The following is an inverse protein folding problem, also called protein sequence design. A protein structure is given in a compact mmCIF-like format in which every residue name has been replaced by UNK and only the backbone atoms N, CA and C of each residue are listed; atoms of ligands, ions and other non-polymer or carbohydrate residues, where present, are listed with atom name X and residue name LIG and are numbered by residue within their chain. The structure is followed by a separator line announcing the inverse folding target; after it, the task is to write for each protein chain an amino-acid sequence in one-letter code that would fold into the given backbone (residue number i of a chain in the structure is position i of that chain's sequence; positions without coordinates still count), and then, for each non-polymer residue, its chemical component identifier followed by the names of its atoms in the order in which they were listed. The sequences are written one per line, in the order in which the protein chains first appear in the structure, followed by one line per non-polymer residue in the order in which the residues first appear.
data_IF_418092789858
#
_entry.id   IF_418092789858
#
_cell.length_a   1.000
_cell.length_b   1.000
_cell.length_c   1.000
_cell.angle_alpha   90.00
_cell.angle_beta   90.00
_cell.angle_gamma   90.00
#
_symmetry.space_group_name_H-M   'P 1'
#
loop_
_entity.id
_entity.type
_entity.pdbx_description
1 polymer ?
#
# COMPACT_ATOMS: atom_id res chain seq x y z
N UNK A 1 -21.10 14.05 34.99
CA UNK A 1 -19.67 13.16 33.90
C UNK A 1 -20.51 11.65 34.09
N UNK A 2 -20.77 11.77 33.09
CA UNK A 2 -22.49 10.51 32.69
C UNK A 2 -22.75 10.45 31.13
N UNK A 3 -21.46 10.82 30.66
CA UNK A 3 -22.07 10.30 28.80
C UNK A 3 -21.67 9.71 27.88
N UNK A 4 -20.11 8.72 28.44
CA UNK A 4 -19.36 8.03 28.37
C UNK A 4 -19.99 6.38 28.24
N UNK A 5 -20.76 6.11 28.68
CA UNK A 5 -21.57 4.50 29.28
C UNK A 5 -22.42 4.02 28.14
N UNK A 6 -23.03 5.02 27.24
CA UNK A 6 -24.22 4.71 26.81
C UNK A 6 -23.74 4.45 25.06
N UNK A 7 -22.64 5.10 24.60
CA UNK A 7 -22.37 4.67 23.11
C UNK A 7 -21.37 3.40 23.22
N UNK A 8 -20.42 3.16 24.06
CA UNK A 8 -19.40 2.29 24.11
C UNK A 8 -20.10 0.95 24.44
N UNK A 9 -21.31 1.36 25.26
CA UNK A 9 -22.34 0.02 26.04
C UNK A 9 -23.33 -0.74 25.01
N UNK A 10 -23.58 0.70 24.08
CA UNK A 10 -24.36 0.28 22.93
C UNK A 10 -23.83 -0.18 21.48
N UNK A 11 -22.85 0.00 21.66
CA UNK A 11 -21.64 -0.38 20.74
C UNK A 11 -20.82 -2.18 20.95
N UNK A 12 -20.87 -2.39 22.41
CA UNK A 12 -20.85 -3.36 23.08
C UNK A 12 -21.46 -4.68 22.14
N UNK A 13 -22.98 -4.27 23.23
CA UNK A 13 -24.02 -5.36 22.88
C UNK A 13 -24.47 -5.51 21.26
N UNK A 14 -23.65 -4.17 20.21
CA UNK A 14 -24.11 -4.02 18.93
C UNK A 14 -23.11 -5.12 18.17
N UNK A 15 -21.67 -4.94 18.67
CA UNK A 15 -20.88 -6.18 18.27
C UNK A 15 -20.98 -7.34 18.62
N UNK A 16 -21.54 -7.94 19.97
CA UNK A 16 -21.86 -9.22 20.22
C UNK A 16 -23.09 -9.60 19.70
N UNK A 17 -23.90 -9.06 19.17
CA UNK A 17 -25.11 -9.34 18.21
C UNK A 17 -24.53 -9.35 16.80
N UNK A 18 -23.39 -8.58 16.11
CA UNK A 18 -22.77 -8.64 14.77
C UNK A 18 -21.80 -8.06 14.90
N UNK A 19 -21.13 -9.53 15.22
CA UNK A 19 -19.57 -9.56 14.82
C UNK A 19 -18.62 -9.24 14.50
N UNK A 20 -19.07 -9.68 12.72
CA UNK A 20 -18.64 -9.47 11.70
C UNK A 20 -19.23 -7.77 11.19
N UNK A 21 -19.68 -7.22 11.33
CA UNK A 21 -20.26 -5.94 11.11
C UNK A 21 -19.17 -5.09 12.14
N UNK A 22 -19.07 -5.33 12.86
CA UNK A 22 -17.75 -4.62 14.29
C UNK A 22 -16.83 -4.83 13.62
N UNK A 23 -16.30 -6.08 13.43
CA UNK A 23 -14.94 -6.07 12.69
C UNK A 23 -14.84 -5.20 11.46
N UNK A 24 -15.51 -5.09 10.47
CA UNK A 24 -15.64 -4.38 9.20
C UNK A 24 -15.57 -3.47 9.58
N UNK A 25 -16.33 -2.64 10.82
CA UNK A 25 -16.63 -1.20 11.78
C UNK A 25 -14.78 -0.69 11.51
N UNK A 26 -14.27 -1.77 12.30
CA UNK A 26 -13.31 -1.70 13.05
C UNK A 26 -12.01 -1.53 11.58
N UNK A 27 -12.26 -2.78 11.34
CA UNK A 27 -10.95 -2.58 9.97
C UNK A 27 -11.13 -1.21 9.19
N UNK A 28 -12.58 -0.89 8.94
CA UNK A 28 -12.96 0.02 8.07
C UNK A 28 -12.56 1.66 8.32
N UNK A 29 -12.46 1.50 9.66
CA UNK A 29 -12.10 2.77 10.14
C UNK A 29 -10.59 3.54 10.53
N UNK A 30 -9.85 1.86 10.58
CA UNK A 30 -8.11 1.96 10.95
C UNK A 30 -8.02 2.33 9.70
N UNK A 31 -8.44 1.40 8.67
CA UNK A 31 -8.30 1.61 6.61
C UNK A 31 -8.13 3.16 7.01
N UNK A 32 -9.50 3.86 6.96
CA UNK A 32 -9.54 5.00 6.66
C UNK A 32 -8.19 6.21 7.72
N UNK A 33 -7.89 5.55 8.61
CA UNK A 33 -6.71 6.43 9.48
C UNK A 33 -5.68 6.30 8.90
N UNK A 34 -4.91 5.22 8.29
CA UNK A 34 -3.93 4.95 7.52
C UNK A 34 -3.98 5.56 6.34
N UNK A 35 -4.77 5.88 5.64
CA UNK A 35 -5.12 6.33 4.51
C UNK A 35 -5.29 7.91 4.81
N UNK A 36 -5.63 8.94 5.53
CA UNK A 36 -5.60 9.76 6.25
C UNK A 36 -4.33 10.25 6.41
N UNK A 37 -3.28 9.36 7.66
CA UNK A 37 -2.11 9.57 7.58
C UNK A 37 -0.73 9.46 6.34
N UNK A 38 -1.43 8.96 5.52
CA UNK A 38 -0.67 8.52 4.23
C UNK A 38 -0.93 10.07 3.51
N UNK A 39 -2.21 10.00 3.29
CA UNK A 39 -1.80 12.19 2.98
C UNK A 39 -1.40 13.23 3.34
N UNK A 40 -1.69 13.31 4.92
CA UNK A 40 -1.27 14.35 5.89
C UNK A 40 0.11 14.14 5.27
N UNK A 41 0.90 12.96 5.70
CA UNK A 41 2.70 12.63 5.40
C UNK A 41 2.37 13.17 4.13
N UNK A 42 2.24 13.04 2.86
CA UNK A 42 2.53 13.25 1.70
C UNK A 42 2.14 15.09 1.87
N UNK A 43 1.28 15.46 2.31
CA UNK A 43 0.90 16.62 2.25
C UNK A 43 1.85 17.94 2.70
N UNK A 44 2.41 17.49 3.99
CA UNK A 44 3.77 18.37 4.71
C UNK A 44 4.87 17.76 5.03
N UNK A 45 5.26 16.65 3.78
CA UNK A 45 6.67 16.18 4.56
C UNK A 45 7.55 16.55 3.04
N UNK A 46 7.14 16.54 2.22
CA UNK A 46 7.21 16.89 0.72
C UNK A 46 8.36 18.78 1.15
N UNK A 47 6.97 19.25 1.38
CA UNK A 47 6.81 20.48 2.02
C UNK A 47 8.14 20.92 3.20
N UNK A 48 7.70 20.24 4.10
CA UNK A 48 9.22 20.50 5.11
C UNK A 48 10.30 20.46 4.43
N UNK A 49 10.51 19.21 4.01
CA UNK A 49 12.13 18.15 3.40
C UNK A 49 12.81 19.48 2.33
N UNK A 50 11.66 19.95 1.12
CA UNK A 50 11.94 20.48 0.16
C UNK A 50 12.88 22.15 1.02
N UNK A 51 11.50 22.65 1.64
CA UNK A 51 12.35 23.86 2.82
C UNK A 51 13.92 24.20 3.30
N UNK A 52 13.83 22.95 4.30
CA UNK A 52 14.44 23.15 5.14
C UNK A 52 16.05 22.31 4.59
N UNK A 53 16.28 20.95 3.75
CA UNK A 53 17.25 20.53 3.59
C UNK A 53 17.74 20.68 1.99
N UNK A 54 16.99 22.17 1.61
CA UNK A 54 17.90 21.41 -0.03
C UNK A 54 17.71 20.61 -1.01
N UNK A 55 16.69 19.41 -0.86
CA UNK A 55 16.91 18.35 -1.70
C UNK A 55 15.94 18.41 -2.78
N UNK A 56 15.40 19.85 -2.72
CA UNK A 56 14.38 19.90 -3.90
C UNK A 56 15.13 20.27 -5.14
N UNK A 57 16.43 20.56 -5.18
CA UNK A 57 17.24 20.90 -6.34
C UNK A 57 18.06 19.73 -7.25
N UNK A 58 17.87 18.53 -6.28
CA UNK A 58 18.38 17.54 -6.43
C UNK A 58 17.65 16.37 -7.32
N UNK A 59 17.98 15.75 -8.14
CA UNK A 59 16.81 15.23 -8.84
C UNK A 59 17.30 13.78 -8.06
N UNK A 60 15.82 12.58 -8.48
CA UNK A 60 16.07 11.53 -7.69
C UNK A 60 15.40 10.29 -8.36
N UNK A 61 16.34 10.38 -9.91
CA UNK A 61 16.31 9.29 -10.55
C UNK A 61 17.38 8.22 -10.01
N UNK A 62 16.72 7.11 -9.96
CA UNK A 62 17.21 5.98 -9.25
C UNK A 62 16.70 4.70 -10.70
N UNK A 63 17.68 3.66 -10.91
CA UNK A 63 17.57 2.36 -11.45
C UNK A 63 16.70 2.97 -12.83
N UNK A 64 17.80 3.37 -13.84
CA UNK A 64 17.68 3.55 -15.69
C UNK A 64 17.29 2.07 -15.73
N UNK A 65 16.28 2.00 -16.34
CA UNK A 65 15.77 0.79 -17.37
C UNK A 65 15.59 0.85 -18.77
N UNK A 66 16.32 0.37 -20.12
CA UNK A 66 16.20 0.47 -21.01
C UNK A 66 15.26 -0.23 -21.26
N UNK A 67 13.96 -0.08 -21.91
CA UNK A 67 13.47 -1.47 -22.83
C UNK A 67 12.71 -0.69 -23.90
N UNK A 68 13.63 -1.53 -25.06
CA UNK A 68 13.58 -1.46 -25.85
C UNK A 68 13.50 0.32 -26.73
N UNK A 69 12.09 1.14 -26.66
CA UNK A 69 12.48 2.57 -27.26
C UNK A 69 12.02 3.31 -26.61
N UNK A 70 11.84 2.70 -24.85
CA UNK A 70 11.40 3.09 -23.73
C UNK A 70 13.08 3.30 -22.94
N UNK A 71 13.44 4.44 -22.13
CA UNK A 71 14.75 4.77 -21.59
C UNK A 71 14.11 5.35 -20.48
N UNK A 72 13.99 5.19 -19.30
CA UNK A 72 13.45 5.73 -17.98
C UNK A 72 13.75 5.03 -16.90
N UNK A 73 13.55 5.99 -15.73
CA UNK A 73 13.86 5.12 -14.49
C UNK A 73 12.87 4.68 -13.81
N UNK A 74 12.94 3.77 -13.06
CA UNK A 74 12.05 2.90 -12.01
C UNK A 74 11.25 4.17 -11.24
N UNK A 75 12.58 4.73 -10.57
CA UNK A 75 12.25 6.25 -9.63
C UNK A 75 12.34 7.35 -10.32
N UNK A 76 11.55 8.11 -11.05
CA UNK A 76 11.87 9.32 -11.85
C UNK A 76 11.22 10.85 -11.19
N UNK A 77 12.07 11.07 -10.34
CA UNK A 77 11.64 12.02 -9.60
C UNK A 77 12.44 13.30 -10.04
N UNK A 78 12.24 14.28 -11.69
CA UNK A 78 12.89 15.28 -11.75
C UNK A 78 12.81 16.19 -10.79
N UNK A 79 14.21 17.51 -10.90
CA UNK A 79 13.49 18.55 -10.52
C UNK A 79 12.11 19.06 -10.81
N UNK A 80 11.12 19.64 -10.47
CA UNK A 80 10.30 20.28 -11.17
C UNK A 80 10.11 22.01 -10.21
N UNK A 81 10.95 22.34 -9.59
CA UNK A 81 10.93 23.36 -8.45
C UNK A 81 9.95 23.88 -7.43
N UNK A 82 9.47 22.79 -7.56
CA UNK A 82 8.31 22.83 -6.13
C UNK A 82 8.64 21.64 -5.22
N UNK A 83 7.82 21.34 -4.26
CA UNK A 83 7.85 20.33 -3.34
C UNK A 83 7.21 19.07 -3.83
N UNK A 84 7.08 19.03 -4.84
CA UNK A 84 6.53 17.90 -5.59
C UNK A 84 7.46 16.56 -6.63
N UNK A 85 8.96 17.48 -6.58
CA UNK A 85 10.08 16.66 -7.60
C UNK A 85 10.89 16.65 -6.70
N UNK A 86 11.88 16.16 -7.33
CA UNK A 86 13.17 16.19 -6.65
C UNK A 86 13.25 15.36 -5.81
N UNK A 87 14.17 15.06 -4.97
CA UNK A 87 14.93 14.19 -3.58
C UNK A 87 14.24 14.29 -2.57
N UNK A 88 13.01 15.51 -2.20
CA UNK A 88 12.55 15.84 -1.24
C UNK A 88 11.40 15.20 -1.18
N UNK A 89 10.95 14.83 -2.09
CA UNK A 89 9.47 14.57 -2.68
C UNK A 89 9.86 12.81 -2.62
N UNK A 90 10.53 12.59 -3.10
CA UNK A 90 10.89 11.03 -3.05
C UNK A 90 11.47 10.63 -1.42
N UNK A 91 12.25 11.29 -0.84
CA UNK A 91 12.68 10.80 0.58
C UNK A 91 11.10 11.04 1.36
N UNK A 92 10.29 12.16 0.93
CA UNK A 92 9.19 12.06 2.16
C UNK A 92 7.59 10.92 1.43
N UNK A 93 7.97 10.52 0.15
CA UNK A 93 7.04 9.14 0.06
C UNK A 93 7.78 7.98 0.44
N UNK A 94 9.25 7.74 0.31
CA UNK A 94 9.78 6.56 1.32
C UNK A 94 9.39 6.65 2.63
N UNK A 95 8.88 7.42 3.51
CA UNK A 95 9.40 7.68 5.05
C UNK A 95 7.82 7.62 5.24
N UNK A 96 6.72 8.43 4.31
CA UNK A 96 5.20 7.74 4.24
C UNK A 96 4.78 6.53 4.37
N UNK A 97 5.55 5.72 3.47
CA UNK A 97 5.56 4.85 3.04
C UNK A 97 5.85 3.38 4.14
N UNK A 98 7.22 3.80 5.18
CA UNK A 98 7.50 3.24 5.93
C UNK A 98 6.68 3.59 7.21
N UNK A 99 6.10 4.49 7.34
CA UNK A 99 5.32 4.94 8.64
C UNK A 99 3.94 4.32 8.38
N UNK A 100 3.31 4.16 7.51
CA UNK A 100 2.21 3.78 7.22
C UNK A 100 2.04 2.50 7.10
N UNK A 101 2.95 1.47 6.74
CA UNK A 101 3.41 -0.29 6.83
C UNK A 101 3.50 -0.36 8.63
N UNK A 102 3.82 0.53 9.29
CA UNK A 102 4.41 0.47 10.64
C UNK A 102 2.68 0.50 11.13
N UNK A 103 2.03 1.09 10.81
CA UNK A 103 0.80 0.84 11.15
C UNK A 103 0.38 0.24 10.58
N UNK A 104 0.07 0.04 9.20
CA UNK A 104 -0.45 -1.54 8.91
C UNK A 104 -0.34 -2.65 9.08
N UNK A 105 1.19 -3.10 9.60
CA UNK A 105 1.47 -4.07 9.67
C UNK A 105 0.92 -4.85 11.06
N UNK A 106 0.88 -3.99 12.15
CA UNK A 106 -0.05 -4.48 13.12
C UNK A 106 -1.64 -4.60 13.19
N UNK A 107 -2.34 -3.90 12.39
CA UNK A 107 -3.72 -4.03 12.13
C UNK A 107 -3.51 -5.60 11.16
N UNK A 108 -2.78 -5.72 10.18
CA UNK A 108 -3.51 -6.79 9.17
C UNK A 108 -3.05 -8.13 10.00
N UNK A 109 -2.20 -8.26 11.42
CA UNK A 109 -1.84 -9.63 11.86
C UNK A 109 -2.73 -9.52 13.10
N UNK A 110 -3.26 -8.30 13.77
CA UNK A 110 -4.39 -8.46 15.00
C UNK A 110 -5.48 -9.02 14.70
N UNK A 111 -6.37 -8.18 13.58
CA UNK A 111 -7.87 -8.34 13.05
C UNK A 111 -7.55 -9.19 11.76
N UNK A 112 -6.66 -9.11 10.91
CA UNK A 112 -6.93 -10.07 9.45
C UNK A 112 -6.54 -11.23 9.87
N UNK A 113 -5.14 -11.81 10.45
CA UNK A 113 -4.49 -13.09 10.42
C UNK A 113 -4.83 -14.03 11.67
N UNK A 114 -4.63 -13.08 12.69
CA UNK A 114 -4.83 -14.01 13.96
C UNK A 114 -3.50 -15.13 14.01
N UNK A 115 -2.67 -14.31 13.62
CA UNK A 115 -1.37 -15.47 13.32
C UNK A 115 0.00 -15.46 14.13
N UNK A 116 -0.63 -16.76 15.02
CA UNK A 116 0.38 -16.92 16.09
C UNK A 116 1.89 -17.60 15.29
N UNK A 117 2.29 -17.27 14.18
CA UNK A 117 3.59 -17.24 13.34
C UNK A 117 4.99 -16.49 13.55
N UNK A 118 5.79 -16.85 13.15
CA UNK A 118 6.95 -16.11 13.23
C UNK A 118 6.76 -14.72 13.08
N UNK A 119 6.99 -13.67 13.36
CA UNK A 119 6.81 -12.29 13.63
C UNK A 119 7.90 -11.37 12.35
N UNK A 120 9.18 -12.15 12.41
CA UNK A 120 10.43 -11.63 11.43
C UNK A 120 10.28 -12.00 10.44
N UNK A 121 9.68 -13.45 10.19
CA UNK A 121 9.22 -13.92 8.67
C UNK A 121 8.31 -13.28 7.83
N UNK A 122 6.83 -13.16 8.59
CA UNK A 122 6.24 -12.19 7.77
C UNK A 122 6.73 -11.25 7.59
N UNK A 123 6.74 -10.23 8.59
CA UNK A 123 7.61 -8.72 8.36
C UNK A 123 8.83 -8.89 7.25
N UNK A 124 9.63 -9.90 7.10
CA UNK A 124 10.72 -9.80 6.03
C UNK A 124 10.10 -9.51 4.61
N UNK A 125 9.10 -10.48 5.06
CA UNK A 125 8.36 -10.85 3.40
C UNK A 125 7.33 -9.79 2.89
N UNK A 126 6.69 -9.49 4.55
CA UNK A 126 6.09 -8.16 3.74
C UNK A 126 6.74 -6.30 3.15
N UNK A 127 7.88 -6.70 3.91
CA UNK A 127 8.90 -5.77 3.49
C UNK A 127 9.61 -5.56 1.88
N UNK A 128 9.82 -7.32 1.56
CA UNK A 128 10.14 -7.58 0.16
C UNK A 128 9.24 -7.13 -0.42
N UNK A 129 7.60 -7.76 -0.19
CA UNK A 129 6.23 -7.13 -0.87
C UNK A 129 6.27 -5.74 -1.05
N UNK A 130 6.74 -5.16 -0.46
CA UNK A 130 5.93 -3.37 -0.23
C UNK A 130 6.98 -2.90 -1.33
N UNK A 131 8.60 -3.56 -1.28
CA UNK A 131 9.75 -3.00 -2.38
C UNK A 131 9.16 -3.33 -3.54
N UNK A 132 8.95 -4.63 -4.09
CA UNK A 132 8.89 -5.10 -5.14
C UNK A 132 7.56 -4.31 -5.68
N UNK A 133 6.76 -4.27 -4.81
CA UNK A 133 5.17 -3.21 -5.50
C UNK A 133 5.34 -1.99 -5.56
N UNK A 134 5.87 -1.51 -4.95
CA UNK A 134 6.72 0.09 -4.99
C UNK A 134 7.62 0.52 -6.02
N UNK A 135 8.18 -0.48 -6.43
CA UNK A 135 9.33 -0.95 -7.92
C UNK A 135 8.65 -0.50 -9.24
N UNK A 136 7.75 -1.80 -8.76
CA UNK A 136 6.42 -1.82 -10.20
C UNK A 136 5.64 -0.50 -10.33
N UNK A 137 4.62 -0.05 -9.52
CA UNK A 137 4.14 0.56 -9.24
C UNK A 137 4.91 2.07 -9.90
N UNK A 138 6.26 2.63 -9.67
CA UNK A 138 6.74 3.52 -10.11
C UNK A 138 7.28 3.61 -11.12
N UNK A 139 7.60 2.43 -11.80
CA UNK A 139 8.52 1.70 -13.24
C UNK A 139 7.17 1.89 -14.15
N UNK A 140 5.74 1.62 -13.59
CA UNK A 140 4.46 1.57 -14.34
C UNK A 140 4.09 3.14 -14.92
N UNK A 141 4.02 3.58 -13.40
CA UNK A 141 3.44 5.09 -13.64
C UNK A 141 4.67 5.69 -14.61
N UNK A 142 5.75 5.60 -14.54
CA UNK A 142 7.16 6.56 -15.40
C UNK A 142 7.09 5.82 -16.96
N UNK A 143 6.63 4.71 -17.22
CA UNK A 143 5.71 4.50 -18.70
C UNK A 143 4.66 5.26 -19.01
N UNK A 144 3.03 4.89 -17.92
CA UNK A 144 2.26 5.25 -18.56
C UNK A 144 1.83 6.93 -18.64
N UNK A 145 2.55 7.45 -17.11
CA UNK A 145 2.20 9.00 -16.50
C UNK A 145 2.07 9.84 -17.87
N UNK A 146 3.58 9.88 -18.63
CA UNK A 146 3.43 10.96 -20.24
C UNK A 146 2.56 10.39 -21.23
N UNK A 147 2.66 9.58 -21.54
CA UNK A 147 1.04 8.83 -22.55
C UNK A 147 -0.15 9.25 -22.23
N UNK A 148 -0.47 9.02 -20.64
CA UNK A 148 -1.88 9.38 -20.27
C UNK A 148 -2.34 11.27 -20.39
N UNK A 149 -1.44 11.83 -19.81
CA UNK A 149 -1.56 13.18 -19.10
C UNK A 149 -0.96 14.22 -20.98
N UNK A 150 -0.62 13.20 -21.89
CA UNK A 150 -0.93 13.41 -23.25
C UNK A 150 -2.71 13.73 -23.92
N UNK A 151 -2.89 12.68 -23.19
CA UNK A 151 -3.96 12.27 -24.15
C UNK A 151 -5.78 12.03 -23.82
N UNK A 152 -5.53 12.29 -21.81
CA UNK A 152 -6.69 12.27 -21.19
C UNK A 152 -6.79 13.41 -20.34
N UNK A 153 -8.52 13.79 -20.21
CA UNK A 153 -8.62 14.51 -19.06
C UNK A 153 -8.65 14.56 -17.40
N UNK A 154 -7.53 15.32 -16.67
CA UNK A 154 -7.80 14.85 -15.29
C UNK A 154 -8.36 14.18 -14.67
N UNK A 155 -10.00 14.16 -14.80
CA UNK A 155 -10.89 13.29 -14.20
C UNK A 155 -10.65 11.33 -14.51
N UNK A 156 -10.57 11.43 -16.04
CA UNK A 156 -10.13 9.93 -16.10
C UNK A 156 -8.94 9.64 -16.38
N UNK A 157 -8.17 10.57 -15.99
CA UNK A 157 -6.28 10.41 -15.47
C UNK A 157 -6.64 9.57 -14.11
N UNK A 158 -7.09 10.30 -13.18
CA UNK A 158 -7.37 10.02 -11.80
C UNK A 158 -7.72 8.37 -11.68
N UNK A 159 -9.04 8.46 -12.65
CA UNK A 159 -9.62 6.52 -12.66
C UNK A 159 -8.74 6.31 -12.94
N UNK A 160 -8.42 5.84 -14.13
CA UNK A 160 -7.18 5.25 -14.76
C UNK A 160 -5.96 4.82 -13.68
N UNK A 161 -5.36 5.71 -13.30
CA UNK A 161 -4.03 5.34 -12.37
C UNK A 161 -4.96 5.14 -11.04
N UNK A 162 -5.73 4.98 -10.89
CA UNK A 162 -6.59 4.48 -9.18
C UNK A 162 -6.42 3.10 -10.11
N UNK A 163 -7.45 2.58 -10.71
CA UNK A 163 -7.70 0.99 -11.16
C UNK A 163 -5.95 0.42 -11.60
N UNK A 164 -5.33 1.17 -12.57
CA UNK A 164 -3.69 0.57 -12.69
C UNK A 164 -2.83 0.02 -11.19
N UNK A 165 -3.24 1.19 -10.74
CA UNK A 165 -2.35 0.95 -9.14
C UNK A 165 -3.08 0.06 -8.42
N UNK A 166 -4.08 -0.07 -8.55
CA UNK A 166 -5.01 -1.38 -8.14
C UNK A 166 -5.11 -2.65 -8.12
N UNK A 167 -4.96 -2.83 -9.85
CA UNK A 167 -4.38 -4.12 -10.66
C UNK A 167 -2.63 -4.34 -10.69
N UNK A 168 -1.96 -3.81 -10.84
CA UNK A 168 -0.56 -4.08 -10.44
C UNK A 168 -0.43 -4.62 -8.51
N UNK A 169 -0.80 -3.71 -7.72
CA UNK A 169 -0.77 -4.41 -6.40
C UNK A 169 -1.41 -5.64 -6.43
N UNK A 170 -2.57 -6.23 -7.20
CA UNK A 170 -3.10 -7.99 -7.44
C UNK A 170 -2.06 -8.81 -8.01
N UNK A 171 -1.56 -8.55 -8.70
CA UNK A 171 -0.14 -9.06 -9.79
C UNK A 171 0.86 -9.45 -9.35
N UNK A 172 1.05 -8.47 -8.53
CA UNK A 172 2.02 -8.67 -7.32
C UNK A 172 1.86 -9.49 -6.21
N UNK A 173 0.54 -9.34 -5.56
CA UNK A 173 0.19 -10.06 -4.19
C UNK A 173 0.04 -11.10 -4.69
N UNK A 174 -0.44 -11.77 -5.61
CA UNK A 174 -0.42 -12.92 -6.05
C UNK A 174 0.46 -14.14 -6.13
N UNK A 175 1.31 -13.66 -6.56
CA UNK A 175 3.00 -14.45 -6.44
C UNK A 175 3.69 -14.45 -4.56
N UNK A 176 3.80 -12.99 -4.48
CA UNK A 176 4.41 -13.04 -3.08
C UNK A 176 3.51 -13.93 -2.03
N UNK A 177 2.17 -13.77 -2.06
CA UNK A 177 1.07 -14.41 -1.12
C UNK A 177 1.08 -15.78 -1.20
N UNK A 178 1.55 -16.50 -2.49
CA UNK A 178 1.68 -17.93 -2.95
C UNK A 178 3.03 -18.08 -2.39
N UNK A 179 4.29 -17.23 -2.49
CA UNK A 179 5.44 -17.69 -1.54
C UNK A 179 5.38 -17.16 -0.26
N UNK A 180 5.02 -16.82 0.21
CA UNK A 180 4.14 -16.70 1.79
C UNK A 180 3.71 -17.89 2.59
N UNK A 181 2.80 -17.90 1.67
CA UNK A 181 1.64 -19.25 2.14
C UNK A 181 1.43 -20.09 0.55
N UNK A 182 2.40 -21.00 0.52
CA UNK A 182 2.79 -22.17 0.27
C UNK A 182 1.55 -23.13 0.83
N UNK A 183 0.56 -22.68 -0.20
CA UNK A 183 -0.92 -23.57 0.27
C UNK A 183 -0.88 -24.39 0.81
N UNK A 184 -0.95 -25.14 2.44
CA UNK A 184 -1.13 -26.13 2.62
C UNK A 184 -1.64 -27.42 1.64
N UNK A 185 -0.84 -28.00 0.51
CA UNK A 185 -1.11 -28.70 -0.86
C UNK A 185 -1.45 -30.20 0.15
N UNK A 186 -1.04 -30.23 1.08
CA UNK A 186 -1.95 -31.39 1.73
C UNK A 186 -3.57 -31.16 2.02
N UNK A 187 -4.06 -30.39 2.05
CA UNK A 187 -5.42 -30.44 2.55
C UNK A 187 -6.79 -30.20 1.34
N UNK A 188 -6.29 -29.41 0.67
CA UNK A 188 -6.99 -29.27 -0.75
C UNK A 188 -6.93 -30.42 -1.62
N UNK A 189 -5.97 -31.35 -1.71
CA UNK A 189 -5.22 -32.51 -2.32
C UNK A 189 -6.41 -33.38 -1.61
N UNK A 190 -6.47 -33.45 -0.11
CA UNK A 190 -7.11 -34.33 0.49
C UNK A 190 -9.27 -34.36 0.60
N UNK A 191 -9.01 -32.65 0.41
CA UNK A 191 -10.72 -32.89 0.33
C UNK A 191 -11.12 -33.18 -0.96
N UNK A 192 -10.60 -32.71 -1.96
CA UNK A 192 -10.80 -33.03 -3.80
C UNK A 192 -10.45 -34.59 -3.73
N UNK A 193 -9.86 -35.24 -3.34
CA UNK A 193 -10.29 -36.99 -3.01
C UNK A 193 -11.17 -37.86 -2.29
N UNK A 194 -11.43 -37.00 -1.27
CA UNK A 194 -12.89 -37.17 -0.35
C UNK A 194 -14.26 -36.98 -1.40
N UNK A 195 -14.29 -36.16 -1.81
CA UNK A 195 -15.30 -35.47 -2.44
C UNK A 195 -15.10 -36.29 -3.72
N UNK A 196 -14.38 -36.91 -4.75
CA UNK A 196 -14.15 -37.63 -5.61
C UNK A 196 -14.33 -39.13 -5.14
N UNK A 197 -13.83 -39.59 -4.09
CA UNK A 197 -14.45 -41.41 -3.12
C UNK A 197 -15.82 -41.35 -2.73
N UNK A 198 -16.45 -40.29 -2.01
CA UNK A 198 -18.17 -40.14 -1.85
C UNK A 198 -19.08 -40.45 -3.22
#
# INVERSE_FOLDING_TARGET
MQLTHGIVGRWQRFAESHALIAEMAKFSGLSFLVAALQYLLLTFLPVLLFTYTGWGETPAQLLHVTLGPIDTYVFDYPVTGDALGGLSYFVAFVLMLVISQGVNFPLQRNVTFKSHGNVWFQLAWYAVALVLITMACSLLMSLYVPFLAAHLDPAIYNLAVTVINGGVQLVIYFPVFKIIFPADKARESADERELVAA
#
